data_IF_522386674076
#
_entry.id   IF_522386674076
#
_cell.length_a   1.000
_cell.length_b   1.000
_cell.length_c   1.000
_cell.angle_alpha   90.00
_cell.angle_beta   90.00
_cell.angle_gamma   90.00
#
_symmetry.space_group_name_H-M   'P 1'
#
loop_
_entity.id
_entity.type
_entity.pdbx_description
1 polymer ?
#
# COMPACT_ATOMS: atom_id res chain seq x y z
N UNK A 1 16.28 -11.34 -11.92
CA UNK A 1 16.18 -9.64 -12.21
C UNK A 1 17.06 -9.25 -12.49
N UNK A 2 17.64 -8.46 -13.74
CA UNK A 2 18.47 -7.53 -14.12
C UNK A 2 18.17 -6.06 -14.03
N UNK A 3 18.04 -5.34 -12.35
CA UNK A 3 17.52 -3.90 -12.86
C UNK A 3 18.78 -3.35 -13.11
N UNK A 4 18.41 -2.15 -14.06
CA UNK A 4 19.28 -1.01 -14.82
C UNK A 4 20.29 -0.07 -13.90
N UNK A 5 20.85 0.14 -13.74
CA UNK A 5 22.08 0.38 -13.17
C UNK A 5 21.43 1.97 -12.59
N UNK A 6 20.94 2.65 -13.55
CA UNK A 6 20.08 3.84 -13.17
C UNK A 6 18.86 3.54 -13.31
N UNK A 7 17.97 3.79 -11.82
CA UNK A 7 16.53 3.18 -11.69
C UNK A 7 15.44 4.25 -12.05
N UNK A 8 15.76 5.05 -12.67
CA UNK A 8 14.96 5.79 -13.65
C UNK A 8 14.63 5.45 -15.10
N UNK A 9 15.40 4.33 -15.38
CA UNK A 9 15.57 3.63 -16.88
C UNK A 9 13.78 2.65 -16.16
N UNK A 10 14.15 2.28 -15.13
CA UNK A 10 13.18 1.17 -14.44
C UNK A 10 11.51 1.98 -14.76
N UNK A 11 11.18 3.03 -14.46
CA UNK A 11 9.61 3.63 -14.47
C UNK A 11 10.00 4.67 -15.81
N UNK A 12 10.65 5.01 -16.56
CA UNK A 12 10.67 6.17 -17.58
C UNK A 12 9.97 5.29 -18.79
N UNK A 13 10.59 4.00 -19.07
CA UNK A 13 9.88 3.37 -20.72
C UNK A 13 8.51 2.79 -19.71
N UNK A 14 8.18 2.84 -18.78
CA UNK A 14 6.69 2.62 -18.47
C UNK A 14 5.61 4.04 -18.67
N UNK A 15 6.61 5.37 -18.01
CA UNK A 15 6.02 6.59 -18.23
C UNK A 15 6.04 6.93 -19.37
N UNK A 16 6.51 6.59 -20.50
CA UNK A 16 7.01 7.06 -22.19
C UNK A 16 5.81 6.28 -22.91
N UNK A 17 5.33 5.06 -22.06
CA UNK A 17 4.18 4.45 -22.62
C UNK A 17 2.78 4.64 -22.36
N UNK A 18 2.51 5.56 -21.46
CA UNK A 18 1.50 6.04 -20.90
C UNK A 18 1.31 5.75 -19.10
N UNK A 19 2.27 4.88 -18.64
CA UNK A 19 2.03 4.44 -17.60
C UNK A 19 1.74 5.25 -16.49
N UNK A 20 1.27 5.58 -15.30
CA UNK A 20 1.44 6.98 -13.93
C UNK A 20 1.36 6.21 -13.09
N UNK A 21 1.19 4.92 -12.37
CA UNK A 21 1.57 4.30 -11.83
C UNK A 21 2.35 2.82 -11.79
N UNK A 22 3.38 2.70 -10.55
CA UNK A 22 4.09 1.87 -11.24
C UNK A 22 4.05 0.96 -9.56
N UNK A 23 4.30 -0.91 -9.39
CA UNK A 23 4.15 -1.23 -8.75
C UNK A 23 5.47 -2.18 -8.17
N UNK A 24 6.28 -2.37 -7.44
CA UNK A 24 7.25 -2.96 -7.31
C UNK A 24 7.53 -3.90 -5.67
N UNK A 25 7.28 -5.21 -5.97
CA UNK A 25 6.86 -6.14 -5.42
C UNK A 25 8.56 -7.29 -5.14
N UNK A 26 9.23 -5.77 -4.88
CA UNK A 26 10.89 -6.60 -4.50
C UNK A 26 11.26 -5.32 -3.71
N UNK A 27 12.51 -6.19 -2.60
CA UNK A 27 13.48 -4.80 -2.23
C UNK A 27 15.15 -6.13 -1.40
N UNK A 28 15.22 -4.92 -1.23
CA UNK A 28 16.83 -5.62 -0.26
C UNK A 28 16.42 -5.54 1.43
N UNK A 29 16.99 -5.65 1.80
CA UNK A 29 17.07 -6.35 3.35
C UNK A 29 18.14 -4.80 4.30
N UNK A 30 17.94 -3.78 3.75
CA UNK A 30 18.89 -2.56 4.25
C UNK A 30 17.46 -1.65 4.93
N UNK A 31 17.48 -1.26 6.43
CA UNK A 31 15.91 -0.49 6.70
C UNK A 31 16.95 0.56 6.68
N UNK A 32 17.87 1.30 6.28
CA UNK A 32 18.50 2.40 6.11
C UNK A 32 18.46 3.04 4.64
N UNK A 33 18.17 4.46 4.72
CA UNK A 33 18.06 5.16 3.05
C UNK A 33 19.05 5.19 2.60
N UNK A 34 19.13 4.52 1.43
CA UNK A 34 20.54 3.82 0.32
C UNK A 34 20.09 4.90 -1.06
N UNK A 35 21.11 4.30 -1.63
CA UNK A 35 20.76 4.88 -3.17
C UNK A 35 19.41 4.76 -4.13
N UNK A 36 18.94 3.27 -3.83
CA UNK A 36 17.80 2.79 -4.25
C UNK A 36 16.71 3.86 -4.16
N UNK A 37 16.58 4.59 -2.53
CA UNK A 37 15.67 5.55 -2.00
C UNK A 37 15.87 6.85 -2.42
N UNK A 38 17.06 7.40 -2.85
CA UNK A 38 17.59 8.81 -3.09
C UNK A 38 16.69 8.37 -4.48
N UNK A 39 17.28 7.41 -5.88
CA UNK A 39 16.70 7.48 -6.93
C UNK A 39 15.46 7.12 -7.22
N UNK A 40 14.73 7.00 -6.12
CA UNK A 40 13.11 6.42 -6.15
C UNK A 40 12.52 7.81 -5.72
N UNK A 41 12.68 8.79 -4.35
CA UNK A 41 12.42 9.88 -4.34
C UNK A 41 12.88 10.76 -5.08
N UNK A 42 14.00 11.15 -5.76
CA UNK A 42 14.52 12.25 -6.89
C UNK A 42 13.05 11.56 -8.28
N UNK A 43 13.06 10.44 -9.02
CA UNK A 43 11.92 10.06 -10.08
C UNK A 43 10.85 10.83 -9.61
N UNK A 44 10.32 10.24 -7.98
CA UNK A 44 9.04 11.04 -7.94
C UNK A 44 8.57 12.30 -7.50
N UNK A 45 10.20 13.33 -7.15
CA UNK A 45 10.15 14.40 -7.64
C UNK A 45 9.63 15.41 -8.47
N UNK A 46 10.65 14.94 -9.35
CA UNK A 46 10.79 15.32 -10.89
C UNK A 46 9.07 14.79 -11.85
N UNK A 47 8.46 13.80 -11.65
CA UNK A 47 7.72 13.05 -11.73
C UNK A 47 6.19 13.68 -11.01
N UNK A 48 5.74 14.81 -10.59
CA UNK A 48 4.77 14.93 -9.70
C UNK A 48 3.14 14.21 -10.23
N UNK A 49 3.26 13.75 -10.84
CA UNK A 49 2.01 12.71 -11.57
C UNK A 49 2.02 11.07 -11.28
N UNK A 50 3.30 10.88 -11.01
CA UNK A 50 3.83 9.43 -11.07
C UNK A 50 3.72 9.28 -9.70
N UNK A 51 3.10 8.17 -9.68
CA UNK A 51 3.19 7.23 -8.16
C UNK A 51 3.77 5.68 -7.92
N UNK A 52 4.75 5.69 -7.16
CA UNK A 52 5.49 4.33 -6.81
C UNK A 52 5.07 3.27 -5.74
N UNK A 53 4.41 2.53 -5.94
CA UNK A 53 4.35 1.39 -4.98
C UNK A 53 5.12 0.32 -4.73
N UNK A 54 5.75 0.16 -3.14
CA UNK A 54 6.55 -0.75 -3.12
C UNK A 54 5.98 -1.94 -1.95
N UNK A 55 6.61 -2.94 -1.61
CA UNK A 55 5.99 -4.14 -1.02
C UNK A 55 7.18 -3.42 0.11
N UNK A 56 6.44 -3.87 1.25
CA UNK A 56 7.35 -3.12 2.78
C UNK A 56 8.59 -4.48 3.31
N UNK A 57 8.21 -5.43 3.02
CA UNK A 57 8.89 -6.75 2.86
C UNK A 57 8.26 -7.66 4.12
N UNK A 58 9.00 -8.81 4.21
CA UNK A 58 8.29 -10.11 4.76
C UNK A 58 9.00 -10.40 5.92
N UNK A 59 9.25 -9.34 6.96
CA UNK A 59 9.99 -9.56 7.89
C UNK A 59 9.41 -9.43 9.24
N UNK A 60 8.36 -8.86 9.50
CA UNK A 60 7.81 -8.72 10.40
C UNK A 60 7.82 -10.08 11.29
N UNK A 61 7.85 -11.20 11.37
CA UNK A 61 8.15 -12.31 11.92
C UNK A 61 9.56 -13.27 11.21
N UNK A 62 10.29 -13.25 12.39
CA UNK A 62 11.89 -13.77 11.88
C UNK A 62 12.33 -15.13 12.67
N UNK A 63 13.25 -15.66 12.35
CA UNK A 63 13.65 -16.58 13.30
C UNK A 63 15.11 -16.04 13.66
N UNK A 64 15.01 -16.29 15.20
CA UNK A 64 16.52 -15.95 15.62
C UNK A 64 17.38 -16.62 15.58
N UNK A 65 17.54 -17.73 15.04
CA UNK A 65 18.37 -19.02 14.88
C UNK A 65 18.26 -19.03 13.40
N UNK A 66 19.63 -19.57 12.89
CA UNK A 66 19.71 -19.87 11.20
C UNK A 66 18.82 -20.88 10.24
N UNK A 67 17.94 -21.25 11.67
CA UNK A 67 16.53 -22.30 10.87
C UNK A 67 15.51 -22.47 11.88
N UNK A 68 14.14 -21.85 12.03
CA UNK A 68 13.12 -22.50 12.83
C UNK A 68 12.76 -23.95 11.97
N UNK A 69 12.27 -24.92 12.82
CA UNK A 69 11.32 -25.75 12.78
C UNK A 69 9.98 -25.35 12.52
N UNK A 70 9.41 -24.90 13.12
CA UNK A 70 8.04 -24.41 13.39
C UNK A 70 8.07 -23.10 13.32
N UNK A 71 6.01 -22.64 13.06
CA UNK A 71 6.27 -21.33 13.41
C UNK A 71 6.20 -20.91 14.76
N UNK A 72 5.95 -21.28 15.62
CA UNK A 72 6.27 -21.35 17.25
C UNK A 72 7.46 -20.92 17.95
N UNK A 73 8.71 -21.11 16.85
CA UNK A 73 9.99 -20.96 17.06
C UNK A 73 10.37 -19.64 16.34
N UNK A 74 9.46 -18.37 15.73
CA UNK A 74 9.46 -17.40 15.01
C UNK A 74 9.58 -16.48 16.01
N UNK A 75 10.31 -15.28 16.20
CA UNK A 75 10.14 -14.05 16.71
C UNK A 75 9.32 -13.28 15.81
N UNK A 76 8.24 -13.00 16.48
CA UNK A 76 7.19 -12.05 15.97
C UNK A 76 7.08 -10.83 16.32
N UNK A 77 6.53 -9.73 15.86
CA UNK A 77 6.68 -8.22 16.23
C UNK A 77 7.97 -7.63 15.37
N UNK A 78 9.09 -8.41 14.50
CA UNK A 78 9.96 -7.44 14.69
C UNK A 78 10.43 -6.17 14.70
N UNK A 79 10.67 -5.17 15.31
CA UNK A 79 10.91 -3.99 14.14
C UNK A 79 11.70 -3.77 13.23
N UNK A 80 11.78 -2.37 12.79
CA UNK A 80 12.92 -2.06 11.33
C UNK A 80 13.00 -2.90 10.37
N UNK A 81 11.88 -3.98 10.37
CA UNK A 81 11.99 -4.76 9.27
C UNK A 81 11.65 -4.08 7.73
N UNK A 82 10.97 -3.02 7.83
CA UNK A 82 10.74 -2.23 6.28
C UNK A 82 11.91 -1.69 5.74
N UNK A 83 12.26 -2.57 4.70
CA UNK A 83 13.33 -2.33 3.97
C UNK A 83 13.57 -1.88 2.40
N UNK A 84 14.83 -0.73 1.48
CA UNK A 84 14.99 -0.18 0.86
C UNK A 84 14.41 -1.07 -0.39
N UNK A 85 13.62 -0.50 -1.45
CA UNK A 85 13.48 0.63 -1.67
C UNK A 85 11.73 1.14 -0.94
N UNK A 86 11.26 0.45 0.09
CA UNK A 86 10.23 0.94 0.75
C UNK A 86 10.47 1.93 1.71
N UNK A 87 11.77 2.62 2.32
CA UNK A 87 12.39 3.21 3.42
C UNK A 87 12.55 4.73 2.50
N UNK A 88 12.04 4.47 1.20
CA UNK A 88 12.02 5.97 0.78
C UNK A 88 10.78 7.15 0.64
N UNK A 89 11.14 7.77 0.92
CA UNK A 89 9.80 8.72 1.44
C UNK A 89 8.64 9.18 0.83
N UNK A 90 8.97 9.20 -0.69
CA UNK A 90 8.32 9.80 -1.56
C UNK A 90 7.16 8.39 -1.58
N UNK A 91 7.73 7.13 -1.86
CA UNK A 91 6.68 6.01 -2.17
C UNK A 91 5.60 5.99 -1.03
N UNK A 92 5.08 4.53 -1.56
CA UNK A 92 3.61 4.30 -0.94
C UNK A 92 4.56 3.04 -0.33
N UNK A 93 5.17 2.61 0.29
CA UNK A 93 5.48 1.37 1.15
C UNK A 93 4.46 0.16 1.76
N UNK A 94 3.74 -0.83 1.28
CA UNK A 94 2.42 -1.61 1.43
C UNK A 94 2.82 -2.62 2.14
N UNK A 95 2.34 -2.28 3.51
CA UNK A 95 2.35 -3.67 4.61
C UNK A 95 1.27 -5.02 3.91
N UNK A 96 0.75 -5.84 4.58
CA UNK A 96 0.17 -6.97 4.12
C UNK A 96 -1.30 -7.60 5.24
N UNK A 97 -2.00 -7.22 5.27
CA UNK A 97 -2.85 -8.05 5.86
C UNK A 97 -3.40 -9.23 5.31
N UNK A 98 -4.16 -10.17 6.60
CA UNK A 98 -4.90 -11.39 5.93
C UNK A 98 -5.95 -10.78 5.09
N UNK A 99 -6.01 -11.90 4.03
CA UNK A 99 -7.13 -12.05 3.02
C UNK A 99 -8.56 -12.36 4.13
N UNK A 100 -9.77 -12.15 3.75
CA UNK A 100 -11.35 -13.02 3.72
C UNK A 100 -11.47 -14.01 2.98
N UNK A 101 -11.86 -14.94 3.78
CA UNK A 101 -12.44 -16.03 2.97
C UNK A 101 -12.84 -17.57 3.95
N UNK A 102 -13.67 -18.35 3.79
CA UNK A 102 -14.21 -19.05 4.93
C UNK A 102 -13.52 -20.48 4.11
N UNK A 103 -12.66 -20.21 3.12
CA UNK A 103 -11.68 -21.79 2.42
C UNK A 103 -10.77 -21.76 3.59
N UNK A 104 -10.40 -21.38 4.82
CA UNK A 104 -9.13 -21.05 5.66
C UNK A 104 -9.20 -21.45 6.88
N UNK A 105 -9.37 -22.46 7.58
CA UNK A 105 -10.18 -22.41 9.08
C UNK A 105 -9.40 -21.01 10.16
N UNK A 106 -10.36 -20.38 10.92
CA UNK A 106 -10.08 -19.14 11.47
C UNK A 106 -8.72 -19.25 12.35
N UNK A 107 -8.17 -20.52 12.58
CA UNK A 107 -6.90 -20.42 13.57
C UNK A 107 -5.91 -20.11 12.51
N UNK A 108 -5.93 -20.35 10.80
CA UNK A 108 -4.88 -20.11 10.28
C UNK A 108 -5.19 -18.69 9.44
N UNK A 109 -6.43 -17.72 9.52
CA UNK A 109 -6.58 -16.55 8.96
C UNK A 109 -7.57 -16.24 9.65
N UNK A 110 -7.58 -14.71 10.29
CA UNK A 110 -8.63 -14.65 10.76
C UNK A 110 -9.62 -13.41 10.51
N UNK A 111 -9.11 -13.28 9.25
CA UNK A 111 -9.67 -11.79 8.28
C UNK A 111 -9.17 -10.75 8.09
N UNK A 112 -9.71 -10.16 7.24
CA UNK A 112 -8.88 -8.77 6.74
C UNK A 112 -8.24 -7.39 7.98
N UNK A 113 -9.04 -7.55 8.47
CA UNK A 113 -9.10 -7.14 9.97
C UNK A 113 -7.93 -6.74 10.93
N UNK A 114 -7.27 -8.11 10.20
CA UNK A 114 -5.75 -8.79 11.20
C UNK A 114 -4.39 -8.60 10.16
N UNK A 115 -3.53 -7.85 10.81
CA UNK A 115 -2.03 -7.50 9.80
C UNK A 115 -1.63 -9.08 9.72
N UNK A 116 -1.06 -9.29 8.53
CA UNK A 116 -0.36 -10.81 8.61
C UNK A 116 1.03 -10.57 9.44
N UNK A 117 1.31 -12.08 9.66
CA UNK A 117 2.51 -11.83 10.97
C UNK A 117 4.02 -12.02 10.15
N UNK A 118 3.75 -12.18 9.32
CA UNK A 118 5.17 -11.55 8.15
C UNK A 118 5.79 -10.22 7.96
N UNK A 119 4.49 -9.22 7.62
CA UNK A 119 4.15 -8.12 7.13
C UNK A 119 5.40 -7.06 8.09
N UNK A 120 6.72 -6.65 7.39
CA UNK A 120 7.58 -6.12 7.56
C UNK A 120 6.75 -4.89 8.46
N UNK A 121 7.73 -4.39 9.69
CA UNK A 121 7.25 -3.00 11.11
C UNK A 121 8.29 -2.38 10.87
N UNK A 122 7.93 -1.23 10.44
CA UNK A 122 8.33 0.42 11.12
C UNK A 122 9.08 0.37 12.43
N UNK A 123 9.72 1.13 13.15
CA UNK A 123 10.19 2.40 11.74
C UNK A 123 11.57 2.08 10.87
N UNK A 124 11.70 3.29 10.02
CA UNK A 124 12.82 3.31 9.38
C UNK A 124 13.97 3.44 10.26
N UNK A 125 15.06 3.00 10.31
CA UNK A 125 16.44 3.51 10.58
C UNK A 125 16.30 5.16 11.00
N UNK A 126 15.75 6.02 10.40
CA UNK A 126 15.69 7.45 10.90
C UNK A 126 14.54 7.82 11.71
N UNK A 127 13.59 6.76 11.81
CA UNK A 127 12.48 7.07 12.79
C UNK A 127 11.33 7.21 12.09
N UNK A 128 11.42 7.21 10.86
CA UNK A 128 10.07 7.78 10.08
C UNK A 128 9.11 6.29 10.33
N UNK A 129 7.78 6.90 10.12
CA UNK A 129 6.69 5.47 9.82
C UNK A 129 7.00 4.99 9.03
N UNK A 130 6.77 3.45 8.65
CA UNK A 130 6.51 2.58 7.68
C UNK A 130 5.82 1.27 8.07
N UNK A 131 5.15 0.44 7.11
CA UNK A 131 4.70 1.18 5.88
C UNK A 131 3.41 2.39 5.90
N UNK A 132 3.28 2.59 5.00
CA UNK A 132 2.49 3.92 5.15
C UNK A 132 1.28 3.37 4.94
N UNK A 133 0.72 2.13 4.65
CA UNK A 133 -0.83 1.48 4.22
C UNK A 133 -0.46 -0.10 4.44
N UNK A 134 -1.74 -0.37 4.40
CA UNK A 134 -1.94 -2.02 4.82
C UNK A 134 -2.70 -2.23 3.39
N UNK A 135 -2.88 -3.51 2.57
CA UNK A 135 -3.61 -3.94 1.16
C UNK A 135 -3.47 -5.78 1.93
N UNK A 136 -4.55 -6.47 1.46
CA UNK A 136 -4.68 -7.87 1.29
C UNK A 136 -3.43 -8.23 0.71
N UNK A 137 -2.63 -9.46 1.22
CA UNK A 137 -1.34 -10.15 1.46
C UNK A 137 -0.87 -11.56 1.82
N UNK A 138 -1.68 -12.28 2.40
CA UNK A 138 -1.81 -13.36 2.57
C UNK A 138 -2.97 -14.50 2.36
N UNK A 139 -2.79 -15.33 1.79
CA UNK A 139 -3.91 -16.30 0.73
C UNK A 139 -4.37 -15.29 -0.22
N UNK A 140 -3.76 -14.80 -1.25
CA UNK A 140 -4.08 -14.54 -2.18
C UNK A 140 -3.45 -15.26 -3.32
N UNK A 141 -5.59 -15.32 -3.77
CA UNK A 141 -5.35 -16.22 -5.42
C UNK A 141 -5.17 -15.24 -6.82
N UNK A 142 -4.12 -15.29 -7.70
CA UNK A 142 -3.83 -14.80 -8.90
C UNK A 142 -3.98 -15.75 -9.62
N UNK A 143 -3.32 -15.12 -11.33
CA UNK A 143 -2.90 -16.10 -12.22
C UNK A 143 -1.70 -16.59 -11.78
N UNK A 144 -1.57 -17.76 -12.36
CA UNK A 144 -0.44 -18.69 -12.01
C UNK A 144 0.41 -19.25 -13.11
N UNK A 145 1.32 -18.16 -13.85
CA UNK A 145 1.82 -18.50 -15.18
C UNK A 145 2.68 -19.59 -15.04
N UNK A 146 2.48 -20.58 -16.12
CA UNK A 146 3.24 -21.79 -16.42
C UNK A 146 4.06 -21.45 -18.04
N UNK A 147 5.58 -21.33 -17.59
CA UNK A 147 6.49 -21.07 -18.54
C UNK A 147 6.19 -21.75 -19.24
N UNK A 148 6.29 -21.61 -20.80
CA UNK A 148 6.40 -22.14 -21.79
C UNK A 148 5.23 -22.54 -22.57
N UNK A 149 3.89 -22.48 -21.89
CA UNK A 149 2.53 -23.06 -22.08
C UNK A 149 1.25 -21.54 -22.81
N UNK A 150 1.23 -21.54 -23.81
CA UNK A 150 -0.29 -20.73 -24.54
C UNK A 150 -1.25 -20.66 -23.45
N UNK A 151 -1.81 -19.92 -23.05
CA UNK A 151 -3.32 -19.86 -22.37
C UNK A 151 -2.77 -20.15 -20.55
N UNK A 152 -1.74 -20.26 -20.68
CA UNK A 152 -0.79 -20.69 -18.86
C UNK A 152 -1.78 -20.18 -17.76
N UNK A 153 -2.65 -19.16 -17.89
CA UNK A 153 -3.57 -18.71 -17.00
C UNK A 153 -4.66 -18.99 -16.90
N UNK A 154 -5.40 -19.36 -18.37
CA UNK A 154 -6.45 -19.90 -18.39
C UNK A 154 -6.97 -21.03 -17.35
N UNK A 155 -7.69 -21.10 -16.98
CA UNK A 155 -8.55 -22.28 -16.17
C UNK A 155 -8.96 -23.34 -17.06
N UNK A 156 -8.41 -24.79 -16.62
CA UNK A 156 -9.06 -25.21 -17.54
C UNK A 156 -10.75 -25.61 -16.86
N UNK A 157 -11.91 -25.43 -18.25
CA UNK A 157 -13.09 -25.80 -17.85
C UNK A 157 -13.88 -26.54 -17.47
N UNK A 158 -12.96 -27.59 -17.42
CA UNK A 158 -13.33 -28.64 -16.19
C UNK A 158 -12.75 -28.96 -15.18
N UNK A 159 -11.98 -28.21 -14.27
CA UNK A 159 -11.41 -28.68 -13.05
C UNK A 159 -12.13 -27.40 -12.27
N UNK A 160 -12.97 -28.34 -11.41
CA UNK A 160 -13.54 -27.38 -9.81
C UNK A 160 -12.75 -26.53 -9.33
N UNK A 161 -12.99 -25.49 -9.11
CA UNK A 161 -11.78 -24.59 -8.05
C UNK A 161 -11.79 -25.23 -6.15
N UNK A 162 -11.38 -25.77 -6.10
CA UNK A 162 -11.39 -26.78 -4.56
C UNK A 162 -10.08 -26.30 -4.06
N UNK A 163 -10.21 -26.00 -2.47
CA UNK A 163 -8.50 -26.21 -2.15
C UNK A 163 -7.92 -26.84 -2.49
N UNK A 164 -8.34 -28.18 -2.79
CA UNK A 164 -7.36 -29.35 -3.03
C UNK A 164 -6.94 -29.56 -4.22
N UNK A 165 -7.62 -28.49 -5.34
CA UNK A 165 -6.78 -28.65 -6.43
C UNK A 165 -5.82 -27.07 -6.70
N UNK A 166 -6.11 -26.36 -5.81
CA UNK A 166 -5.39 -25.05 -5.26
C UNK A 166 -3.86 -25.78 -4.77
N UNK A 167 -3.68 -26.88 -3.96
CA UNK A 167 -2.62 -27.07 -3.32
C UNK A 167 -1.83 -28.51 -3.94
N UNK A 168 -2.36 -28.52 -5.35
CA UNK A 168 -1.92 -30.17 -5.63
C UNK A 168 -1.46 -29.80 -7.22
N UNK A 169 -0.55 -28.60 -7.15
CA UNK A 169 0.00 -28.24 -9.11
C UNK A 169 -1.58 -28.47 -9.78
N UNK A 170 -2.73 -28.09 -9.51
CA UNK A 170 -3.38 -28.72 -10.36
C UNK A 170 -3.69 -27.88 -11.83
N UNK A 171 -3.63 -28.15 -13.20
CA UNK A 171 -4.13 -27.61 -14.24
C UNK A 171 -4.89 -26.36 -14.45
N UNK A 172 -5.52 -25.64 -13.52
CA UNK A 172 -5.85 -24.52 -12.91
C UNK A 172 -5.62 -23.03 -13.48
N UNK A 173 -4.53 -23.07 -13.95
CA UNK A 173 -3.92 -21.27 -14.67
C UNK A 173 -3.49 -20.05 -13.27
N UNK A 174 -4.78 -20.66 -12.20
CA UNK A 174 -4.36 -19.75 -11.43
C UNK A 174 -3.37 -20.91 -9.69
N UNK A 175 -3.13 -19.64 -8.67
CA UNK A 175 -1.89 -20.15 -7.52
C UNK A 175 -2.32 -18.86 -6.35
N UNK A 176 -2.56 -19.70 -5.19
CA UNK A 176 -2.42 -19.01 -3.90
C UNK A 176 -1.01 -18.62 -4.00
N UNK A 177 -0.89 -17.49 -3.42
CA UNK A 177 0.91 -16.75 -3.34
C UNK A 177 0.12 -15.98 -2.04
N UNK A 178 1.43 -15.20 -0.88
CA UNK A 178 1.44 -14.53 0.41
C UNK A 178 2.87 -13.62 0.05
N UNK A 179 2.71 -12.49 0.98
CA UNK A 179 3.16 -11.34 0.89
C UNK A 179 3.12 -10.36 0.94
N UNK A 180 4.15 -8.87 1.43
CA UNK A 180 3.94 -7.49 0.93
C UNK A 180 3.78 -7.48 -0.59
N UNK A 181 4.32 -8.70 -1.44
CA UNK A 181 4.45 -8.63 -2.81
C UNK A 181 2.99 -8.63 -3.36
N UNK A 182 1.91 -9.17 -2.96
CA UNK A 182 1.04 -9.01 -3.03
C UNK A 182 0.00 -8.70 -2.74
N UNK A 183 0.54 -7.32 -1.83
CA UNK A 183 -0.11 -6.41 -1.38
C UNK A 183 -0.01 -5.17 -2.37
N UNK A 184 1.33 -4.99 -2.36
CA UNK A 184 1.36 -3.69 -3.38
C UNK A 184 1.21 -3.56 -4.67
N UNK A 185 0.86 -4.75 -5.38
CA UNK A 185 -0.25 -4.78 -6.80
C UNK A 185 -1.57 -4.87 -6.43
N UNK A 186 -2.08 -4.82 -5.32
CA UNK A 186 -3.58 -4.31 -5.26
C UNK A 186 -3.84 -3.29 -4.57
N UNK A 187 -2.82 -2.49 -3.64
CA UNK A 187 -2.68 -1.27 -3.56
C UNK A 187 -2.24 -0.13 -4.52
N UNK A 188 -1.80 -1.02 -5.41
CA UNK A 188 -1.47 -0.07 -6.95
C UNK A 188 -2.86 0.20 -7.81
N UNK A 189 -3.55 -1.02 -7.88
CA UNK A 189 -5.09 -1.20 -8.64
C UNK A 189 -5.68 -0.56 -7.91
N UNK A 190 -6.39 -0.27 -6.47
CA UNK A 190 -7.08 0.90 -5.76
C UNK A 190 -6.54 1.88 -6.19
N UNK A 191 -5.23 2.41 -6.17
CA UNK A 191 -4.76 3.80 -6.80
C UNK A 191 -5.09 4.30 -8.09
N UNK A 192 -4.93 2.81 -8.99
CA UNK A 192 -5.70 3.51 -10.33
C UNK A 192 -6.98 3.59 -10.22
N UNK A 193 -7.99 3.10 -9.30
CA UNK A 193 -9.25 3.48 -8.78
C UNK A 193 -9.74 4.75 -8.76
N UNK A 194 -9.04 5.51 -8.11
CA UNK A 194 -8.91 7.00 -7.24
C UNK A 194 -8.53 7.65 -8.71
N UNK A 195 -6.86 7.49 -8.99
CA UNK A 195 -6.61 7.97 -9.95
C UNK A 195 -8.06 8.48 -11.39
N UNK A 196 -8.39 7.22 -11.83
CA UNK A 196 -9.86 6.92 -12.63
C UNK A 196 -10.98 7.88 -12.09
N UNK A 197 -11.02 8.15 -10.52
CA UNK A 197 -11.72 8.84 -9.76
C UNK A 197 -11.81 10.30 -10.43
N UNK A 198 -10.84 10.57 -10.15
CA UNK A 198 -10.66 12.19 -10.47
C UNK A 198 -10.57 12.86 -12.25
N UNK A 199 -9.85 11.61 -12.80
CA UNK A 199 -9.72 11.79 -14.58
C UNK A 199 -11.09 12.06 -15.13
N UNK A 200 -11.79 11.03 -14.62
CA UNK A 200 -13.16 11.06 -14.83
C UNK A 200 -14.14 11.71 -14.63
N UNK A 201 -13.44 12.78 -13.83
CA UNK A 201 -14.55 13.84 -12.68
C UNK A 201 -15.68 13.41 -11.92
N UNK A 202 -15.12 12.31 -10.91
CA UNK A 202 -16.41 12.06 -10.09
C UNK A 202 -16.10 12.99 -8.59
N UNK A 203 -15.00 13.85 -8.69
CA UNK A 203 -14.96 14.62 -7.65
C UNK A 203 -15.94 15.69 -7.87
N UNK A 204 -16.18 16.68 -7.13
CA UNK A 204 -16.57 16.31 -5.57
C UNK A 204 -17.87 15.83 -5.24
N UNK A 205 -18.69 15.26 -6.03
CA UNK A 205 -20.23 14.81 -5.91
C UNK A 205 -19.99 13.20 -5.62
N UNK A 206 -19.63 12.55 -6.39
CA UNK A 206 -19.39 11.11 -6.59
C UNK A 206 -20.30 10.90 -7.87
N UNK A 207 -20.55 11.80 -8.74
CA UNK A 207 -21.40 12.18 -9.89
C UNK A 207 -19.93 12.15 -11.02
N UNK A 208 -19.98 11.45 -11.89
CA UNK A 208 -19.07 11.67 -13.06
C UNK A 208 -19.52 12.77 -14.51
N UNK A 209 -19.14 14.05 -14.32
CA UNK A 209 -19.07 15.03 -14.82
C UNK A 209 -17.95 15.78 -15.55
N UNK A 210 -17.95 15.77 -16.71
CA UNK A 210 -16.49 15.91 -17.52
C UNK A 210 -15.93 17.04 -17.09
N UNK A 211 -16.48 18.15 -16.77
CA UNK A 211 -15.57 19.50 -16.69
C UNK A 211 -15.17 19.16 -15.49
N UNK A 212 -15.35 18.55 -14.10
CA UNK A 212 -14.55 18.25 -12.86
C UNK A 212 -13.41 17.40 -13.10
N UNK A 213 -13.48 16.93 -13.88
CA UNK A 213 -11.84 16.06 -14.88
C UNK A 213 -10.57 16.64 -14.34
N UNK A 214 -9.75 16.22 -13.64
CA UNK A 214 -8.75 16.68 -13.35
C UNK A 214 -7.27 15.42 -13.55
N UNK A 215 -6.44 16.02 -13.54
CA UNK A 215 -5.39 14.53 -13.79
C UNK A 215 -4.62 15.59 -12.23
N UNK A 216 -4.81 14.35 -11.47
CA UNK A 216 -4.37 13.88 -9.84
C UNK A 216 -2.58 13.94 -9.68
N UNK A 217 -1.91 14.70 -8.72
CA UNK A 217 -0.29 14.19 -8.52
C UNK A 217 -0.54 12.69 -7.68
N UNK A 218 0.53 12.13 -7.63
CA UNK A 218 0.95 11.30 -7.19
C UNK A 218 0.76 11.85 -5.22
N UNK A 219 0.85 12.67 -5.24
CA UNK A 219 0.65 12.91 -3.60
C UNK A 219 -1.01 13.32 -3.14
N UNK A 220 -1.34 13.35 -4.37
CA UNK A 220 -2.86 13.53 -3.85
C UNK A 220 -3.26 12.09 -3.87
N UNK A 221 -3.17 11.35 -4.97
CA UNK A 221 -3.60 9.98 -5.32
C UNK A 221 -3.33 9.06 -3.66
N UNK A 222 -1.28 9.41 -3.06
CA UNK A 222 -1.35 9.51 -1.51
C UNK A 222 -1.87 9.68 -0.62
N UNK A 223 -2.79 10.82 -0.57
CA UNK A 223 -2.94 11.56 0.53
C UNK A 223 -4.41 10.89 0.38
N UNK A 224 -5.54 10.82 -0.63
CA UNK A 224 -6.55 9.71 -0.73
C UNK A 224 -6.85 8.57 0.29
N UNK A 225 -5.22 7.92 -0.90
CA UNK A 225 -5.28 6.34 -0.15
C UNK A 225 -5.34 6.20 1.17
N UNK A 226 -4.67 7.43 2.12
CA UNK A 226 -4.25 7.11 3.25
C UNK A 226 -5.51 7.38 4.25
N UNK A 227 -5.99 8.62 3.83
CA UNK A 227 -7.14 9.58 4.13
C UNK A 227 -8.10 8.59 4.85
N UNK A 228 -8.59 7.66 3.92
CA UNK A 228 -9.91 6.36 3.73
C UNK A 228 -9.31 5.23 4.39
N UNK A 229 -8.23 5.31 4.67
CA UNK A 229 -7.09 3.97 5.97
C UNK A 229 -8.19 3.66 6.97
N UNK A 230 -8.45 2.27 6.83
CA UNK A 230 -9.28 1.37 8.06
C UNK A 230 -8.23 1.01 9.36
N UNK A 231 -8.53 1.74 10.35
CA UNK A 231 -7.75 0.96 12.03
C UNK A 231 -8.11 -0.63 11.36
N UNK A 232 -6.52 -1.60 11.60
CA UNK A 232 -6.56 -2.50 11.82
C UNK A 232 -6.90 -3.18 13.14
N UNK A 233 -7.63 -4.13 13.80
CA UNK A 233 -7.49 -4.63 14.82
C UNK A 233 -6.32 -5.08 16.16
N UNK A 234 -5.56 -6.00 15.06
CA UNK A 234 -4.80 -6.76 15.51
C UNK A 234 -3.39 -7.08 14.42
N UNK A 235 -2.10 -7.55 15.38
CA UNK A 235 -1.46 -8.33 14.41
C UNK A 235 -1.62 -9.87 14.60
N UNK A 236 -2.11 -10.92 13.33
CA UNK A 236 -1.94 -12.14 13.74
C UNK A 236 -0.70 -13.08 13.66
N UNK A 237 -0.52 -13.30 15.13
CA UNK A 237 1.25 -13.79 15.20
C UNK A 237 0.72 -15.25 15.43
N UNK A 238 0.43 -16.12 14.37
CA UNK A 238 -0.29 -17.39 14.82
C UNK A 238 -1.11 -17.53 15.70
N UNK A 239 -0.85 -18.40 16.82
CA UNK A 239 -2.19 -18.66 17.81
C UNK A 239 -1.96 -17.26 18.72
N UNK A 240 -0.83 -16.73 18.54
CA UNK A 240 -0.78 -14.96 19.34
C UNK A 240 -1.44 -14.25 18.71
N UNK A 241 -1.45 -13.10 19.63
CA UNK A 241 -2.39 -11.71 18.97
C UNK A 241 -1.82 -10.40 19.63
N UNK A 242 -1.31 -9.26 18.88
CA UNK A 242 -0.62 -8.09 18.88
C UNK A 242 -1.41 -7.16 18.91
N UNK A 243 -2.10 -6.13 19.44
CA UNK A 243 -3.00 -4.84 19.41
C UNK A 243 -2.51 -4.02 18.63
N UNK A 244 -3.06 -3.67 17.41
CA UNK A 244 -2.45 -2.54 16.30
C UNK A 244 -3.39 -1.19 17.68
N UNK A 245 -2.68 0.01 17.30
CA UNK A 245 -3.39 1.24 16.95
C UNK A 245 -2.92 1.80 15.69
N UNK A 246 -3.77 3.39 15.79
CA UNK A 246 -3.57 3.93 14.65
C UNK A 246 -2.29 4.67 14.29
N UNK A 247 -1.61 4.96 13.74
CA UNK A 247 -0.03 5.49 13.30
C UNK A 247 0.98 4.42 13.97
N UNK A 248 0.86 3.31 13.97
CA UNK A 248 1.49 2.77 14.62
C UNK A 248 2.68 2.02 13.89
N UNK A 249 3.91 0.92 14.49
CA UNK A 249 4.56 0.85 12.76
C UNK A 249 4.24 -0.36 12.18
N UNK A 250 3.21 -1.20 12.37
CA UNK A 250 2.19 -2.30 11.96
C UNK A 250 1.11 -2.03 11.03
N UNK A 251 0.64 -0.94 10.96
CA UNK A 251 -0.48 -0.77 9.83
C UNK A 251 -0.70 0.46 10.08
N UNK A 252 0.40 1.47 10.34
CA UNK A 252 0.39 2.91 10.33
C UNK A 252 -1.19 3.56 10.00
N UNK A 253 -1.24 4.30 8.60
CA UNK A 253 -2.78 5.07 8.18
C UNK A 253 -3.90 3.29 8.19
N UNK A 254 -3.36 2.10 8.65
CA UNK A 254 -4.07 1.11 8.15
C UNK A 254 -4.55 0.33 7.12
N UNK A 255 -5.48 -0.53 6.79
CA UNK A 255 -6.02 -0.87 5.63
C UNK A 255 -6.64 -0.23 4.78
N UNK A 256 -6.33 -0.43 3.44
CA UNK A 256 -7.28 0.57 2.34
C UNK A 256 -8.72 0.12 2.08
N UNK A 257 -9.41 1.28 1.64
CA UNK A 257 -10.47 1.35 1.72
C UNK A 257 -10.87 2.42 0.63
N UNK A 258 -11.74 1.53 0.00
CA UNK A 258 -11.72 3.05 -1.38
C UNK A 258 -13.32 3.39 -1.14
N UNK A 259 -14.24 2.58 -0.13
CA UNK A 259 -15.64 3.25 0.15
C UNK A 259 -15.43 4.46 1.39
N UNK A 260 -14.08 4.31 1.82
CA UNK A 260 -13.81 5.52 2.60
C UNK A 260 -13.31 6.88 2.04
N UNK A 261 -12.58 6.27 1.17
CA UNK A 261 -11.61 7.42 0.53
C UNK A 261 -11.96 8.25 -0.70
N UNK A 262 -13.45 7.35 -1.45
CA UNK A 262 -13.85 8.21 -2.67
C UNK A 262 -15.52 8.30 -2.46
N UNK A 263 -16.29 9.86 -2.22
CA UNK A 263 -17.52 9.64 -2.35
C UNK A 263 -17.94 9.55 -3.36
N UNK A 264 -19.29 9.09 -3.55
CA UNK A 264 -19.83 8.06 -4.84
C UNK A 264 -21.26 7.71 -4.43
N UNK A 265 -21.89 8.91 -4.96
CA UNK A 265 -23.41 9.22 -4.86
C UNK A 265 -24.25 7.56 -4.93
N UNK A 266 -25.15 7.45 -4.00
CA UNK A 266 -26.04 6.65 -3.77
C UNK A 266 -25.28 5.50 -3.09
N UNK A 267 -23.82 5.37 -2.81
CA UNK A 267 -22.77 4.17 -2.07
C UNK A 267 -22.44 4.28 -0.87
N UNK A 268 -21.88 5.74 -0.42
CA UNK A 268 -21.60 6.50 0.97
C UNK A 268 -21.77 7.54 0.64
N UNK A 269 -21.72 8.13 2.42
CA UNK A 269 -22.32 9.86 2.21
C UNK A 269 -21.39 10.44 3.32
N UNK A 270 -20.09 11.20 2.81
CA UNK A 270 -19.32 11.97 3.01
C UNK A 270 -19.04 12.99 1.92
N UNK A 271 -18.72 14.43 2.69
CA UNK A 271 -18.07 15.66 2.00
C UNK A 271 -16.28 15.60 1.74
N UNK A 272 -15.76 16.04 0.97
CA UNK A 272 -14.25 15.94 0.58
C UNK A 272 -13.90 17.42 -0.16
N UNK A 273 -13.10 18.08 0.65
CA UNK A 273 -12.35 19.01 0.06
C UNK A 273 -10.68 18.69 -0.57
N UNK A 274 -10.41 18.85 -1.48
CA UNK A 274 -9.45 18.56 -2.18
C UNK A 274 -8.39 19.40 -2.74
N UNK A 275 -7.31 19.71 -2.26
CA UNK A 275 -6.14 20.07 -3.02
C UNK A 275 -5.11 19.81 -2.98
N UNK A 276 -4.75 20.08 -4.16
CA UNK A 276 -3.86 19.17 -4.89
C UNK A 276 -2.84 20.52 -5.47
N UNK A 277 -1.08 20.19 -5.36
CA UNK A 277 -0.47 21.12 -6.34
C UNK A 277 -0.08 22.12 -5.45
N UNK A 278 -0.36 22.16 -3.92
CA UNK A 278 -0.07 23.83 -3.58
C UNK A 278 1.44 23.66 -3.08
N UNK A 279 1.86 24.77 -3.69
CA UNK A 279 3.12 25.17 -3.09
C UNK A 279 3.28 26.03 -1.55
N UNK A 280 4.09 25.62 -0.72
CA UNK A 280 3.97 26.08 0.48
C UNK A 280 5.67 26.42 0.75
N UNK A 281 5.91 27.82 1.45
CA UNK A 281 7.36 28.46 1.27
C UNK A 281 7.92 28.19 3.14
N UNK A 282 8.92 28.31 3.15
CA UNK A 282 9.32 28.81 5.05
C UNK A 282 8.02 30.29 5.57
N UNK A 283 7.82 29.58 6.27
CA UNK A 283 6.78 30.33 7.45
C UNK A 283 5.38 30.94 6.66
N UNK A 284 5.20 30.19 5.48
CA UNK A 284 4.07 30.28 4.94
C UNK A 284 2.98 29.65 5.59
N UNK A 285 1.27 30.08 5.70
CA UNK A 285 0.30 29.41 5.97
C UNK A 285 -1.05 29.42 5.65
N UNK A 286 -1.41 28.34 4.78
CA UNK A 286 -2.90 27.70 4.04
C UNK A 286 -3.34 27.71 4.69
N UNK A 287 -4.60 28.58 5.16
CA UNK A 287 -6.10 28.04 5.41
C UNK A 287 -6.91 27.83 4.63
N UNK A 288 -7.76 26.69 4.99
CA UNK A 288 -8.76 25.90 4.39
C UNK A 288 -10.22 25.82 5.23
N UNK A 289 -10.96 26.49 5.14
CA UNK A 289 -12.41 26.30 5.77
C UNK A 289 -13.38 24.60 5.26
N UNK A 290 -13.68 24.14 5.86
CA UNK A 290 -14.32 23.15 6.04
C UNK A 290 -15.91 22.99 6.68
N UNK A 291 -17.00 23.23 6.08
CA UNK A 291 -18.59 22.80 6.51
C UNK A 291 -18.31 21.97 7.04
N UNK A 292 -18.72 21.65 8.28
CA UNK A 292 -19.09 20.01 9.00
C UNK A 292 -20.84 20.44 9.61
N UNK A 293 -21.68 19.71 8.42
CA UNK A 293 -23.01 19.71 9.05
C UNK A 293 -23.10 18.72 10.19
N UNK A 294 -23.32 18.93 11.29
CA UNK A 294 -23.58 18.36 12.56
C UNK A 294 -25.07 18.58 12.90
N UNK A 295 -25.89 19.01 12.02
CA UNK A 295 -27.55 19.34 12.55
C UNK A 295 -28.24 18.12 12.98
N UNK A 296 -27.37 16.89 12.42
CA UNK A 296 -28.39 15.13 13.14
C UNK A 296 -27.87 14.98 14.13
N UNK A 297 -26.87 15.64 14.87
CA UNK A 297 -26.22 15.12 16.21
C UNK A 297 -25.67 13.37 16.31
N UNK A 298 -25.58 13.01 15.09
CA UNK A 298 -24.94 11.87 14.56
C UNK A 298 -23.59 11.39 15.34
N UNK A 299 -23.26 10.61 16.29
CA UNK A 299 -22.26 10.37 16.79
C UNK A 299 -21.11 9.63 16.02
N UNK A 300 -21.37 9.56 14.47
CA UNK A 300 -20.97 9.16 13.06
C UNK A 300 -20.28 10.34 12.69
N UNK A 301 -20.17 12.04 13.00
CA UNK A 301 -19.32 12.59 11.96
C UNK A 301 -18.38 12.42 12.70
N UNK A 302 -17.17 11.98 11.75
CA UNK A 302 -16.24 12.42 11.89
C UNK A 302 -15.37 12.59 10.87
N UNK A 303 -14.30 14.06 11.00
CA UNK A 303 -13.38 14.89 10.52
C UNK A 303 -11.94 14.03 10.63
N UNK A 304 -11.76 13.53 9.14
CA UNK A 304 -10.09 12.89 8.84
C UNK A 304 -9.78 14.48 7.92
N UNK A 305 -8.02 14.46 8.08
CA UNK A 305 -7.67 15.08 7.13
C UNK A 305 -6.30 14.41 6.96
N UNK A 306 -5.37 15.11 5.67
CA UNK A 306 -4.40 14.04 5.76
C UNK A 306 -3.37 14.73 4.64
N UNK A 307 -2.16 15.14 5.22
CA UNK A 307 -1.29 16.14 4.42
C UNK A 307 -0.17 15.07 3.49
N UNK A 308 0.22 15.20 2.40
CA UNK A 308 0.98 14.72 1.86
C UNK A 308 1.98 15.50 1.02
N UNK A 309 3.28 15.57 0.95
CA UNK A 309 3.92 16.47 0.12
C UNK A 309 4.75 15.20 -0.72
N UNK A 310 6.13 15.78 -1.57
CA UNK A 310 6.94 15.24 -2.24
C UNK A 310 7.89 16.03 -1.95
N UNK A 311 9.37 15.25 -0.92
CA UNK A 311 10.26 16.05 -0.74
C UNK A 311 11.48 16.00 -2.15
N UNK A 312 12.49 16.57 -1.87
CA UNK A 312 13.92 16.68 -2.65
C UNK A 312 14.44 15.12 -1.92
N UNK A 313 14.56 14.43 -2.98
CA UNK A 313 16.08 13.06 -2.26
C UNK A 313 16.75 13.59 -1.08
N UNK A 314 17.08 12.86 -0.22
CA UNK A 314 17.92 12.70 1.25
C UNK A 314 19.66 11.95 0.91
N UNK A 315 20.21 12.58 1.17
CA UNK A 315 21.81 11.59 1.42
C UNK A 315 21.61 10.47 1.96
N UNK A 316 21.98 9.18 1.17
CA UNK A 316 22.18 7.87 1.26
C UNK A 316 22.97 7.95 2.84
N UNK A 317 22.63 7.29 3.69
CA UNK A 317 22.56 7.26 5.35
C UNK A 317 22.26 8.26 6.01
N UNK A 318 21.34 9.11 6.01
CA UNK A 318 20.60 9.99 6.25
C UNK A 318 20.19 9.21 7.75
N UNK A 319 20.52 10.23 9.04
CA UNK A 319 20.31 10.09 10.51
C UNK A 319 18.29 10.69 10.32
N UNK A 320 18.43 11.74 9.86
CA UNK A 320 17.23 12.50 9.47
C UNK A 320 17.20 12.64 8.15
N UNK A 321 16.11 11.79 7.44
CA UNK A 321 16.11 12.07 5.94
C UNK A 321 14.71 13.14 5.83
N UNK A 322 13.96 13.14 6.57
CA UNK A 322 12.87 14.11 6.36
C UNK A 322 13.30 15.59 6.18
N UNK A 323 13.56 16.69 5.35
CA UNK A 323 14.24 17.92 4.91
C UNK A 323 13.33 19.28 4.98
N UNK A 324 11.48 18.86 4.78
CA UNK A 324 11.11 20.16 5.22
C UNK A 324 9.83 19.70 6.15
N UNK A 325 10.38 20.26 7.15
CA UNK A 325 9.25 19.84 8.80
C UNK A 325 9.00 21.10 9.09
#
# INVERSE_FOLDING_TARGET
MVIPPNKADLFERGRLAGAQLHSVSWGGSLNTYGSYDLEFDEYLYENEDFMIFVAAGNDGARCPKLRCRNYKDLQYDTSNTVFSPAVAKNVIAVGASNNEGESKPAWYLKGSDHVAFFSARGPTADGRSKPDIIAPGYSILSAGARPNKHGECDPDANQPFTFKTLNNNANVGLSIKYGTSMSAPIATGAATLIRQYFEEGWYPNGKKTLQNSMRPSGALVKAVLLNGGREMYLVQNFLKYTKTKAYDQAQNFGMISLVDSLSIEGKNEFSTMIIDRKQIYNDDTHTYTFLIDNTSCDSRIELSATLVWVEPAATPGCMACTLND
#
